data_IF_633232867626
#
_entry.id   IF_633232867626
#
_cell.length_a   1.000
_cell.length_b   1.000
_cell.length_c   1.000
_cell.angle_alpha   90.00
_cell.angle_beta   90.00
_cell.angle_gamma   90.00
#
_symmetry.space_group_name_H-M   'P 1'
#
loop_
_entity.id
_entity.type
_entity.pdbx_description
1 polymer ?
#
# COMPACT_ATOMS: atom_id res chain seq x y z
N UNK A 1 -32.21 -16.21 -38.62
CA UNK A 1 -32.32 -16.52 -37.16
C UNK A 1 -31.13 -15.79 -37.29
N UNK A 2 -30.80 -14.73 -36.13
CA UNK A 2 -29.70 -14.55 -35.53
C UNK A 2 -28.48 -15.20 -35.48
N UNK A 3 -26.91 -14.82 -35.52
CA UNK A 3 -26.19 -13.85 -34.94
C UNK A 3 -25.10 -13.62 -35.46
N UNK A 4 -24.69 -12.74 -35.81
CA UNK A 4 -22.82 -11.99 -35.52
C UNK A 4 -21.86 -12.39 -35.89
N UNK A 5 -21.49 -11.78 -37.23
CA UNK A 5 -20.48 -11.37 -37.53
C UNK A 5 -19.60 -10.09 -36.94
N UNK A 6 -19.22 -10.62 -35.88
CA UNK A 6 -18.14 -9.32 -34.93
C UNK A 6 -17.63 -10.25 -33.73
N UNK A 7 -16.02 -10.72 -34.40
CA UNK A 7 -14.89 -11.28 -33.48
C UNK A 7 -13.89 -11.41 -34.64
N UNK A 8 -13.83 -10.61 -35.79
CA UNK A 8 -12.58 -10.31 -36.92
C UNK A 8 -11.11 -9.11 -36.25
N UNK A 9 -10.50 -9.72 -35.77
CA UNK A 9 -8.97 -8.83 -35.37
C UNK A 9 -8.86 -8.43 -33.83
N UNK A 10 -8.69 -9.37 -33.16
CA UNK A 10 -8.33 -9.17 -31.89
C UNK A 10 -7.94 -10.62 -31.35
N UNK A 11 -6.62 -11.51 -31.22
CA UNK A 11 -5.67 -11.37 -30.21
C UNK A 11 -4.31 -11.96 -31.07
N UNK A 12 -3.74 -11.80 -31.66
CA UNK A 12 -2.36 -12.28 -32.10
C UNK A 12 -1.08 -12.14 -30.57
N UNK A 13 -1.98 -11.91 -29.67
CA UNK A 13 -0.86 -11.66 -28.38
C UNK A 13 -0.98 -12.43 -27.53
N UNK A 14 -1.81 -13.76 -27.18
CA UNK A 14 -2.08 -14.33 -26.02
C UNK A 14 -0.97 -15.97 -25.79
N UNK A 15 0.34 -15.34 -26.29
CA UNK A 15 1.33 -16.53 -25.36
C UNK A 15 2.33 -15.32 -25.06
N UNK A 16 2.03 -14.24 -24.68
CA UNK A 16 3.26 -13.09 -24.19
C UNK A 16 2.23 -12.37 -23.21
N UNK A 17 1.20 -12.88 -22.83
CA UNK A 17 0.47 -12.50 -21.63
C UNK A 17 0.30 -12.76 -20.68
N UNK A 18 0.93 -13.90 -20.55
CA UNK A 18 1.31 -15.00 -19.23
C UNK A 18 2.13 -14.81 -18.29
N UNK A 19 2.54 -13.40 -18.80
CA UNK A 19 3.49 -13.18 -17.48
C UNK A 19 3.34 -11.30 -17.03
N UNK A 20 2.52 -10.90 -16.65
CA UNK A 20 2.66 -9.98 -15.88
C UNK A 20 2.00 -9.57 -14.54
N UNK A 21 1.96 -10.64 -13.72
CA UNK A 21 1.09 -10.72 -12.76
C UNK A 21 2.52 -11.62 -11.08
N UNK A 22 3.46 -10.69 -11.43
CA UNK A 22 4.46 -10.35 -10.26
C UNK A 22 5.06 -9.09 -9.68
N UNK A 23 4.77 -8.03 -9.70
CA UNK A 23 5.32 -6.60 -9.65
C UNK A 23 4.62 -5.82 -8.47
N UNK A 24 2.93 -5.95 -8.75
CA UNK A 24 1.96 -4.85 -7.96
C UNK A 24 1.19 -5.81 -7.20
N UNK A 25 1.69 -5.72 -5.82
CA UNK A 25 0.52 -6.63 -4.70
C UNK A 25 1.63 -6.39 -3.17
N UNK A 26 2.83 -6.35 -3.35
CA UNK A 26 3.59 -6.50 -1.77
C UNK A 26 4.88 -5.58 -1.64
N UNK A 27 4.36 -4.36 -0.84
CA UNK A 27 5.77 -3.60 -0.22
C UNK A 27 6.19 -4.82 0.41
N UNK A 28 7.56 -5.05 0.08
CA UNK A 28 8.06 -6.37 0.63
C UNK A 28 8.40 -6.05 2.14
N UNK A 29 8.78 -4.72 2.61
CA UNK A 29 9.05 -4.54 4.34
C UNK A 29 8.13 -3.11 4.05
N UNK A 30 7.77 -2.85 5.31
CA UNK A 30 6.95 -1.76 5.90
C UNK A 30 7.77 -1.11 7.11
N UNK A 31 7.42 0.11 7.67
CA UNK A 31 7.50 0.49 9.08
C UNK A 31 6.49 -0.18 10.18
N UNK A 32 6.27 -0.36 11.40
CA UNK A 32 5.26 -0.82 12.19
C UNK A 32 5.29 -0.29 13.49
N UNK A 33 4.72 1.01 14.18
CA UNK A 33 5.06 1.22 15.02
C UNK A 33 3.91 2.72 15.00
N UNK A 34 3.82 3.14 16.56
CA UNK A 34 2.73 4.31 16.81
C UNK A 34 3.90 5.57 17.47
N UNK A 35 2.91 6.76 17.83
CA UNK A 35 3.59 7.63 18.28
C UNK A 35 3.40 7.81 19.37
N UNK A 36 3.62 6.52 20.27
CA UNK A 36 3.90 6.29 21.72
C UNK A 36 5.57 5.78 21.55
N UNK A 37 6.35 5.61 19.94
CA UNK A 37 7.54 4.94 20.31
C UNK A 37 8.25 6.52 19.61
N UNK A 38 9.42 6.72 20.85
CA UNK A 38 10.18 7.81 19.91
C UNK A 38 10.73 8.27 18.92
N UNK A 39 10.54 6.61 17.99
CA UNK A 39 11.33 6.75 16.40
C UNK A 39 9.85 6.96 15.62
N UNK A 40 8.70 7.53 15.73
CA UNK A 40 7.52 7.02 15.43
C UNK A 40 6.66 8.38 15.46
N UNK A 41 7.53 9.55 15.77
CA UNK A 41 6.58 10.28 15.74
C UNK A 41 5.98 11.15 14.35
N UNK A 42 4.73 11.91 14.85
CA UNK A 42 3.88 12.29 13.37
C UNK A 42 5.09 13.37 12.64
N UNK A 43 6.03 14.17 13.27
CA UNK A 43 7.02 14.85 13.13
C UNK A 43 8.15 14.28 12.59
N UNK A 44 8.23 12.76 12.26
CA UNK A 44 9.62 11.94 12.50
C UNK A 44 9.28 11.70 11.07
N UNK A 45 10.89 11.39 10.40
CA UNK A 45 10.69 10.42 9.49
C UNK A 45 11.55 9.28 10.18
N UNK A 46 10.76 7.93 10.24
CA UNK A 46 11.16 6.50 10.37
C UNK A 46 12.67 6.22 9.65
N UNK A 47 12.96 6.78 8.79
CA UNK A 47 13.98 6.28 7.44
C UNK A 47 15.05 4.99 8.31
N UNK A 48 15.42 5.31 9.46
CA UNK A 48 16.78 5.53 10.35
C UNK A 48 16.48 3.86 11.09
N UNK A 49 15.80 3.93 11.45
CA UNK A 49 14.62 2.96 12.38
C UNK A 49 14.22 1.55 11.87
N UNK A 50 15.86 0.47 11.90
CA UNK A 50 15.48 -0.56 10.79
C UNK A 50 14.53 -1.57 11.87
N UNK A 51 14.62 -1.15 12.91
CA UNK A 51 13.75 -2.54 14.02
C UNK A 51 12.73 -2.04 13.93
N UNK A 52 12.18 -1.09 13.54
CA UNK A 52 10.39 -0.81 13.02
C UNK A 52 10.47 -1.42 11.87
N UNK A 53 11.59 -2.13 10.75
CA UNK A 53 10.88 -2.89 9.67
C UNK A 53 10.06 -4.19 9.75
N UNK A 54 8.87 -4.70 9.26
CA UNK A 54 8.51 -5.85 9.19
C UNK A 54 8.00 -6.03 7.60
N UNK A 55 8.19 -7.36 7.59
CA UNK A 55 7.62 -7.84 6.16
C UNK A 55 6.08 -6.90 5.88
N UNK A 56 5.89 -6.93 4.60
CA UNK A 56 4.40 -6.67 4.69
C UNK A 56 4.01 -7.44 3.04
N UNK A 57 3.15 -8.35 3.06
CA UNK A 57 2.35 -8.90 1.54
C UNK A 57 1.34 -7.97 1.16
N UNK A 58 0.81 -7.03 1.91
CA UNK A 58 -0.20 -5.89 1.24
C UNK A 58 0.51 -4.42 1.16
N UNK A 59 0.39 -3.43 1.20
CA UNK A 59 0.25 -2.09 1.46
C UNK A 59 0.89 -1.64 2.35
N UNK A 60 1.65 -0.39 2.52
CA UNK A 60 2.40 -0.02 3.97
C UNK A 60 1.42 0.83 4.00
N UNK A 61 0.77 1.13 5.16
CA UNK A 61 -0.23 2.30 5.15
C UNK A 61 0.48 3.25 6.72
N UNK A 62 0.03 4.72 6.71
CA UNK A 62 0.39 5.53 7.71
C UNK A 62 -1.51 5.97 7.97
N UNK A 63 -1.60 5.60 9.44
CA UNK A 63 -2.79 6.18 9.74
C UNK A 63 -2.48 7.18 11.08
N UNK A 64 -3.70 8.18 11.04
CA UNK A 64 -3.73 9.21 11.47
C UNK A 64 -4.96 9.58 12.19
N UNK A 65 -4.90 9.30 13.81
CA UNK A 65 -6.67 9.46 14.50
C UNK A 65 -5.90 10.48 15.58
N UNK A 66 -6.81 11.46 15.75
CA UNK A 66 -6.69 12.35 17.23
C UNK A 66 -5.43 12.44 17.43
N UNK A 67 -4.18 12.73 16.01
CA UNK A 67 -3.10 13.47 16.36
C UNK A 67 -1.88 12.11 16.76
N UNK A 68 -2.74 10.89 17.06
CA UNK A 68 -1.82 9.53 16.84
C UNK A 68 -1.77 9.31 15.48
N UNK A 69 -0.30 8.80 15.94
CA UNK A 69 0.15 8.41 14.22
C UNK A 69 0.60 7.34 14.17
N UNK A 70 0.18 5.87 13.27
CA UNK A 70 0.59 4.62 13.51
C UNK A 70 1.25 4.32 11.96
N UNK A 71 1.92 3.45 11.78
CA UNK A 71 2.19 2.59 10.56
C UNK A 71 2.37 1.27 10.47
N UNK A 72 2.36 1.17 9.09
CA UNK A 72 2.19 -0.78 9.11
C UNK A 72 2.12 -1.47 7.81
N UNK A 73 1.49 -2.81 8.21
CA UNK A 73 1.34 -3.52 6.59
C UNK A 73 -0.69 -3.46 7.03
N UNK A 74 -1.33 -2.85 5.52
CA UNK A 74 -2.61 -2.92 5.63
C UNK A 74 -3.69 -4.46 5.78
N UNK A 75 -2.86 -5.26 5.24
CA UNK A 75 -3.69 -6.85 5.46
C UNK A 75 -3.66 -7.08 6.86
N UNK A 76 -2.86 -6.73 7.72
CA UNK A 76 -2.70 -6.65 9.58
C UNK A 76 -3.64 -6.47 9.76
N UNK A 77 -4.38 -5.31 9.37
CA UNK A 77 -5.23 -4.02 10.05
C UNK A 77 -6.95 -4.24 9.33
N UNK A 78 -7.18 -5.69 8.05
CA UNK A 78 -8.30 -6.00 7.76
C UNK A 78 -8.30 -5.30 6.30
N UNK A 79 -7.63 -4.25 5.84
CA UNK A 79 -7.48 -3.89 4.40
C UNK A 79 -7.15 -5.00 3.42
N UNK A 80 -7.77 -6.15 3.71
CA UNK A 80 -7.65 -6.98 2.54
C UNK A 80 -7.85 -6.37 0.71
N UNK A 81 -8.33 -5.12 1.07
CA UNK A 81 -8.78 -4.88 -0.89
C UNK A 81 -7.50 -4.01 -1.21
N UNK A 82 -6.73 -3.72 -1.90
CA UNK A 82 -5.74 -2.78 -1.92
C UNK A 82 -6.06 -1.33 -2.31
N UNK A 83 -5.98 -0.43 -2.16
CA UNK A 83 -5.98 1.07 -1.63
C UNK A 83 -5.43 1.72 -2.64
N UNK A 84 -6.05 3.05 -3.43
CA UNK A 84 -4.95 3.89 -4.67
C UNK A 84 -3.74 4.00 -3.35
N UNK A 85 -2.47 4.19 -3.86
CA UNK A 85 -1.33 4.87 -3.16
C UNK A 85 -1.89 6.48 -3.23
N UNK A 86 -0.62 6.76 -1.84
CA UNK A 86 -0.88 8.09 -1.72
C UNK A 86 -2.07 8.98 -2.02
N UNK A 87 -3.54 8.51 -1.83
CA UNK A 87 -4.68 8.82 -1.98
C UNK A 87 -5.25 8.59 -0.42
N UNK A 88 -5.39 9.91 0.48
CA UNK A 88 -5.74 9.93 1.54
C UNK A 88 -7.07 9.64 1.33
N UNK A 89 -7.42 8.48 2.75
CA UNK A 89 -9.30 7.57 2.91
C UNK A 89 -9.40 8.36 4.39
N UNK A 90 -10.93 8.69 4.33
CA UNK A 90 -11.06 9.19 5.77
C UNK A 90 -12.11 8.25 6.32
N UNK A 91 -11.68 7.66 7.24
CA UNK A 91 -12.95 6.32 7.84
C UNK A 91 -12.64 5.95 9.25
N UNK A 92 -13.89 6.12 10.14
CA UNK A 92 -13.87 5.98 11.50
C UNK A 92 -12.94 7.30 12.45
N UNK A 93 -12.99 8.59 11.91
CA UNK A 93 -12.50 9.72 12.54
C UNK A 93 -10.86 9.57 12.25
N UNK A 94 -10.11 8.89 11.26
CA UNK A 94 -8.76 8.44 11.13
C UNK A 94 -8.59 8.67 9.31
N UNK A 95 -7.77 9.65 9.42
CA UNK A 95 -7.03 9.76 7.79
C UNK A 95 -6.12 8.38 7.43
N UNK A 96 -6.24 7.51 6.50
CA UNK A 96 -4.96 6.57 6.03
C UNK A 96 -4.55 6.84 4.92
N UNK A 97 -3.49 6.30 4.32
CA UNK A 97 -2.95 6.87 3.12
C UNK A 97 -1.71 5.68 3.57
N UNK A 98 -1.69 4.85 2.16
CA UNK A 98 -1.72 3.61 1.52
C UNK A 98 -0.07 3.84 0.79
N UNK A 99 0.78 2.70 0.61
CA UNK A 99 1.60 2.50 -1.10
C UNK A 99 2.42 1.64 -0.80
N UNK A 100 3.25 1.39 -1.75
CA UNK A 100 3.25 0.20 -2.56
C UNK A 100 4.71 -0.03 -2.21
N UNK A 101 5.71 0.64 -1.95
CA UNK A 101 7.39 0.28 -2.19
C UNK A 101 7.59 0.24 -1.00
N UNK A 102 8.61 -0.08 -1.04
CA UNK A 102 9.12 -0.73 0.82
C UNK A 102 9.80 -0.07 1.25
N UNK A 103 8.88 0.36 2.73
CA UNK A 103 9.37 1.81 3.34
C UNK A 103 8.90 2.77 3.09
N UNK A 104 7.97 2.95 2.09
CA UNK A 104 7.13 4.39 1.44
C UNK A 104 6.29 4.82 2.33
N UNK A 105 6.01 4.03 3.95
CA UNK A 105 5.49 4.96 4.85
C UNK A 105 6.64 5.44 5.73
N UNK A 106 7.89 5.67 4.97
CA UNK A 106 8.74 5.92 5.93
C UNK A 106 9.17 7.56 6.30
N UNK A 107 8.18 8.24 5.62
CA UNK A 107 7.97 9.73 5.69
C UNK A 107 6.86 10.02 6.44
N UNK A 108 6.61 11.60 7.18
CA UNK A 108 5.35 11.85 7.94
C UNK A 108 4.24 12.18 6.89
N UNK A 109 4.74 12.18 5.48
CA UNK A 109 3.36 12.28 4.53
C UNK A 109 2.82 10.69 3.50
N UNK A 110 3.97 10.13 3.83
CA UNK A 110 3.59 8.69 3.17
C UNK A 110 4.29 9.06 1.35
N UNK A 111 4.95 9.82 1.51
CA UNK A 111 5.33 10.33 -0.13
C UNK A 111 6.90 9.04 0.25
N UNK A 112 7.28 8.24 -1.01
CA UNK A 112 8.44 7.95 -1.49
C UNK A 112 9.81 8.67 -1.67
#
# INVERSE_FOLDING_TARGET
MASNNFLIFCIVAITLACFIETTLGASGWCYQCDSRDPGCQIDLNVLNSAHLRIPCNGQCYIRVKASIMSRGCSWEYGFMTRQIPYTPIYEQEAMWIFCDTALCNGHANGSA
#
